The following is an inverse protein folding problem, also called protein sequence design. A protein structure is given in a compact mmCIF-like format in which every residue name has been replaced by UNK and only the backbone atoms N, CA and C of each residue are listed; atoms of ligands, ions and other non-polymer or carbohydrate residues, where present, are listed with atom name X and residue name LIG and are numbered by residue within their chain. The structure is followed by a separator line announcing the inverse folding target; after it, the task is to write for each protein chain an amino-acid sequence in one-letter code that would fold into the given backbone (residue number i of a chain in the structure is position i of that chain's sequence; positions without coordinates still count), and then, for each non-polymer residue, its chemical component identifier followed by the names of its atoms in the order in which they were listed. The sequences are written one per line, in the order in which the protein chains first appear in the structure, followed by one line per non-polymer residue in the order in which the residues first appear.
data_IF_064125453830
#
_entry.id   IF_064125453830
#
_cell.length_a   1.000
_cell.length_b   1.000
_cell.length_c   1.000
_cell.angle_alpha   90.00
_cell.angle_beta   90.00
_cell.angle_gamma   90.00
#
_symmetry.space_group_name_H-M   'P 1'
#
loop_
_entity.id
_entity.type
_entity.pdbx_description
1 polymer ?
#
# COMPACT_ATOMS: atom_id res chain seq x y z
N UNK A 1 17.96 24.39 -53.83
CA UNK A 1 17.74 23.21 -54.56
C UNK A 1 17.85 22.64 -52.29
N UNK A 2 16.96 22.09 -51.88
CA UNK A 2 16.73 20.99 -51.05
C UNK A 2 17.70 20.76 -50.40
N UNK A 3 17.83 20.20 -49.37
CA UNK A 3 17.39 19.72 -48.41
C UNK A 3 18.51 18.52 -48.02
N UNK A 4 18.88 18.20 -46.76
CA UNK A 4 19.01 17.16 -46.16
C UNK A 4 20.24 17.30 -44.67
N UNK A 5 20.10 18.14 -43.80
CA UNK A 5 20.80 18.41 -42.50
C UNK A 5 19.73 17.14 -41.74
N UNK A 6 20.04 15.58 -41.74
CA UNK A 6 19.57 15.19 -41.00
C UNK A 6 20.49 14.97 -39.86
N UNK A 7 19.92 15.16 -39.04
CA UNK A 7 20.38 15.23 -37.44
C UNK A 7 20.48 13.82 -36.86
N UNK A 8 21.65 13.40 -37.19
CA UNK A 8 22.03 12.15 -36.44
C UNK A 8 22.33 12.32 -34.38
N UNK A 9 20.90 11.56 -34.06
CA UNK A 9 21.15 11.62 -32.60
C UNK A 9 21.43 10.71 -32.14
N UNK A 10 21.95 10.97 -31.16
CA UNK A 10 23.29 10.10 -29.79
C UNK A 10 22.37 9.63 -29.29
N UNK A 11 23.16 8.05 -28.56
CA UNK A 11 22.24 7.69 -27.68
C UNK A 11 21.85 8.41 -26.66
N UNK A 12 23.02 9.07 -26.22
CA UNK A 12 22.65 9.84 -24.27
C UNK A 12 21.37 10.92 -24.73
N UNK A 13 20.92 11.50 -25.95
CA UNK A 13 20.07 12.46 -26.15
C UNK A 13 18.91 11.30 -25.96
N UNK A 14 18.47 10.34 -26.75
CA UNK A 14 17.73 9.66 -26.37
C UNK A 14 17.20 9.10 -25.58
N UNK A 15 18.34 8.24 -24.18
CA UNK A 15 17.88 8.34 -23.33
C UNK A 15 17.01 9.43 -22.26
N UNK A 16 18.43 10.81 -22.30
CA UNK A 16 18.23 11.44 -21.84
C UNK A 16 16.64 12.34 -21.54
N UNK A 17 15.81 11.95 -23.13
CA UNK A 17 14.21 12.75 -23.62
C UNK A 17 13.93 11.49 -23.15
N UNK A 18 14.10 10.30 -23.19
CA UNK A 18 12.99 8.88 -23.17
C UNK A 18 12.52 9.46 -21.01
N UNK A 19 13.72 9.34 -20.43
CA UNK A 19 13.67 9.82 -18.64
C UNK A 19 12.50 11.37 -18.99
N UNK A 20 13.46 11.98 -19.90
CA UNK A 20 12.37 13.71 -19.52
C UNK A 20 11.16 13.42 -20.19
N UNK A 21 10.57 12.67 -20.92
CA UNK A 21 9.29 12.51 -21.43
C UNK A 21 8.13 11.61 -19.83
N UNK A 22 8.99 10.20 -19.31
CA UNK A 22 8.92 9.97 -18.27
C UNK A 22 8.46 10.53 -16.94
N UNK A 23 9.59 11.62 -16.70
CA UNK A 23 9.20 11.90 -15.43
C UNK A 23 8.29 13.40 -15.89
N UNK A 24 7.63 13.85 -17.06
CA UNK A 24 7.18 15.12 -17.09
C UNK A 24 5.72 14.14 -17.00
N UNK A 25 5.12 12.97 -16.91
CA UNK A 25 3.91 12.39 -16.66
C UNK A 25 3.69 12.80 -14.95
N UNK A 26 2.53 12.95 -14.96
CA UNK A 26 1.20 13.39 -13.66
C UNK A 26 1.88 12.81 -12.79
N UNK A 27 2.12 10.91 -12.66
CA UNK A 27 2.61 9.96 -12.05
C UNK A 27 4.17 10.28 -11.25
N UNK A 28 4.79 11.25 -12.13
CA UNK A 28 6.42 11.22 -11.89
C UNK A 28 6.47 11.56 -9.78
N UNK A 29 6.10 12.22 -9.21
CA UNK A 29 6.56 12.59 -8.40
C UNK A 29 5.84 11.86 -7.43
N UNK A 30 5.37 10.77 -7.57
CA UNK A 30 5.43 9.60 -6.72
C UNK A 30 6.88 8.81 -6.38
N UNK A 31 7.47 8.68 -7.38
CA UNK A 31 8.68 7.71 -7.85
C UNK A 31 9.36 8.05 -6.70
N UNK A 32 10.58 9.04 -6.04
CA UNK A 32 10.66 9.14 -4.42
C UNK A 32 9.85 8.09 -3.60
N UNK A 33 8.87 8.40 -3.42
CA UNK A 33 7.78 7.55 -2.81
C UNK A 33 8.04 6.03 -2.74
N UNK A 34 7.72 5.43 -4.01
CA UNK A 34 8.12 4.11 -5.07
C UNK A 34 9.66 3.53 -4.31
N UNK A 35 10.15 4.25 -4.72
CA UNK A 35 11.46 3.48 -3.99
C UNK A 35 12.46 3.84 -2.91
N UNK A 36 11.57 4.57 -1.93
CA UNK A 36 11.43 4.23 -0.31
C UNK A 36 10.94 3.52 -0.36
N UNK A 37 9.58 2.86 -0.17
CA UNK A 37 8.64 2.27 0.11
C UNK A 37 9.53 0.57 -0.33
N UNK A 38 10.30 0.47 -1.95
CA UNK A 38 10.53 -0.71 -2.54
C UNK A 38 12.18 -1.02 -1.57
N UNK A 39 13.04 0.01 -1.37
CA UNK A 39 14.35 0.14 -0.50
C UNK A 39 13.66 -0.39 1.15
N UNK A 40 12.77 0.14 1.54
CA UNK A 40 12.76 0.04 2.79
C UNK A 40 11.86 -1.93 3.15
N UNK A 41 11.63 -2.33 1.95
CA UNK A 41 10.87 -3.77 1.77
C UNK A 41 12.27 -4.62 1.90
N UNK A 42 13.21 -4.27 0.88
CA UNK A 42 14.85 -4.76 0.77
C UNK A 42 15.42 -5.03 1.58
N UNK A 43 15.45 -3.83 2.69
CA UNK A 43 16.24 -3.62 3.36
C UNK A 43 15.20 -4.32 4.86
N UNK A 44 14.04 -4.28 5.25
CA UNK A 44 13.53 -5.33 6.04
C UNK A 44 13.76 -7.05 5.90
N UNK A 45 13.94 -7.05 4.28
CA UNK A 45 13.71 -8.51 4.34
C UNK A 45 15.48 -9.26 4.67
N UNK A 46 16.51 -8.26 4.30
CA UNK A 46 17.89 -8.62 4.23
C UNK A 46 18.06 -8.23 5.89
N UNK A 47 17.44 -7.68 6.47
CA UNK A 47 17.60 -7.31 8.22
C UNK A 47 17.06 -9.05 8.74
N UNK A 48 16.07 -9.57 7.84
CA UNK A 48 15.46 -10.91 8.56
C UNK A 48 16.40 -11.95 8.13
N UNK A 49 16.67 -11.83 6.90
CA UNK A 49 17.34 -13.19 6.15
C UNK A 49 18.66 -13.33 6.48
N UNK A 50 19.60 -12.11 7.42
CA UNK A 50 20.89 -12.31 8.29
C UNK A 50 20.34 -13.11 9.42
N UNK A 51 19.77 -12.64 10.09
CA UNK A 51 19.17 -13.52 11.13
C UNK A 51 18.52 -15.21 11.16
N UNK A 52 19.30 -15.54 12.05
CA UNK A 52 19.31 -17.68 12.02
C UNK A 52 17.95 -17.38 12.75
N UNK A 53 17.40 -16.94 13.86
CA UNK A 53 16.43 -16.94 14.96
C UNK A 53 15.05 -16.45 13.62
N UNK A 54 14.91 -15.41 12.33
CA UNK A 54 14.26 -15.46 11.86
C UNK A 54 13.90 -16.87 11.13
N UNK A 55 14.79 -17.74 11.15
CA UNK A 55 14.39 -18.95 10.16
C UNK A 55 13.52 -20.41 11.02
N UNK A 56 14.02 -20.05 11.70
CA UNK A 56 13.48 -21.26 12.79
C UNK A 56 12.12 -20.14 13.63
N UNK A 57 12.29 -19.52 13.20
CA UNK A 57 10.92 -18.44 13.93
C UNK A 57 11.29 -18.09 15.32
N UNK A 58 12.33 -18.45 15.82
CA UNK A 58 12.77 -18.13 17.67
C UNK A 58 12.07 -16.49 17.41
N UNK A 59 12.71 -15.68 16.47
CA UNK A 59 12.77 -14.08 16.92
C UNK A 59 10.77 -13.90 16.56
N UNK A 60 10.51 -14.75 15.88
CA UNK A 60 8.75 -13.74 15.46
C UNK A 60 8.58 -14.66 16.60
N UNK A 61 8.47 -15.71 17.05
CA UNK A 61 7.53 -16.03 18.31
C UNK A 61 7.88 -15.74 19.68
N UNK A 62 9.37 -14.66 20.09
CA UNK A 62 9.15 -14.14 21.08
C UNK A 62 8.58 -12.60 20.75
N UNK A 63 9.03 -12.31 19.85
CA UNK A 63 8.10 -10.39 19.47
C UNK A 63 6.98 -11.24 19.43
N UNK A 64 6.08 -11.58 19.12
CA UNK A 64 4.62 -12.16 19.34
C UNK A 64 4.09 -12.55 20.56
N UNK A 65 5.40 -13.06 21.60
CA UNK A 65 4.36 -13.56 23.24
C UNK A 65 4.82 -11.98 23.78
N UNK A 66 5.80 -10.90 23.36
CA UNK A 66 6.29 -9.79 24.00
C UNK A 66 5.11 -8.95 23.83
N UNK A 67 4.19 -9.09 22.77
CA UNK A 67 2.99 -8.04 22.70
C UNK A 67 1.96 -8.05 23.21
N UNK A 68 1.72 -10.03 23.31
CA UNK A 68 1.05 -10.31 23.91
C UNK A 68 0.94 -10.18 25.76
N UNK A 69 2.48 -10.29 26.25
CA UNK A 69 2.42 -9.97 27.88
C UNK A 69 2.04 -8.58 28.17
N UNK A 70 2.84 -7.31 27.04
CA UNK A 70 2.98 -5.90 27.12
C UNK A 70 1.35 -5.24 27.01
N UNK A 71 0.49 -6.43 26.48
CA UNK A 71 -0.96 -5.75 25.81
C UNK A 71 -1.15 -5.01 24.92
N UNK A 72 -0.03 -5.01 24.19
CA UNK A 72 0.00 -4.04 22.50
C UNK A 72 -1.18 -4.49 21.77
N UNK A 73 -1.34 -5.84 21.66
CA UNK A 73 -2.78 -5.72 21.20
C UNK A 73 -3.54 -5.69 21.44
N UNK A 74 -4.32 -4.66 20.08
CA UNK A 74 -5.47 -3.94 21.01
C UNK A 74 -7.17 -5.03 20.57
N UNK A 75 -7.20 -5.96 19.82
CA UNK A 75 -8.37 -6.62 19.37
C UNK A 75 -8.01 -7.83 20.03
N UNK A 76 -9.50 -8.67 20.36
CA UNK A 76 -9.31 -9.94 21.51
C UNK A 76 -9.17 -11.01 20.10
N UNK A 77 -9.79 -10.88 19.29
CA UNK A 77 -9.80 -11.82 17.64
C UNK A 77 -8.33 -11.69 17.14
N UNK A 78 -8.37 -10.93 17.29
CA UNK A 78 -6.48 -11.15 16.82
C UNK A 78 -5.33 -11.70 17.65
N UNK A 79 -5.42 -11.56 18.90
CA UNK A 79 -4.92 -11.89 20.02
C UNK A 79 -5.03 -13.71 20.05
N UNK A 80 -6.53 -14.13 19.98
CA UNK A 80 -6.66 -15.45 19.64
C UNK A 80 -5.75 -15.84 18.30
N UNK A 81 -6.00 -14.91 17.58
CA UNK A 81 -5.37 -15.68 15.94
C UNK A 81 -3.44 -15.57 16.08
N UNK A 82 -2.84 -14.85 16.95
CA UNK A 82 -2.06 -14.73 17.81
C UNK A 82 -1.18 -16.30 18.30
N UNK A 83 -2.49 -16.65 19.32
CA UNK A 83 -2.30 -17.58 19.87
C UNK A 83 -2.19 -19.10 19.43
N UNK A 84 -3.02 -18.79 18.75
CA UNK A 84 -3.50 -20.69 18.06
C UNK A 84 -3.40 -20.65 16.10
N UNK A 85 -2.67 -19.78 15.97
CA UNK A 85 -2.05 -19.65 14.51
C UNK A 85 -0.85 -19.36 14.45
N UNK A 86 -0.45 -17.98 14.54
CA UNK A 86 0.71 -17.43 14.45
C UNK A 86 1.89 -17.89 15.39
N UNK A 87 2.19 -18.56 16.69
CA UNK A 87 3.12 -18.86 17.85
C UNK A 87 3.10 -20.27 17.24
N UNK A 88 2.25 -21.12 16.97
CA UNK A 88 2.49 -22.61 16.49
C UNK A 88 3.02 -22.75 15.45
N UNK A 89 2.99 -21.60 14.16
CA UNK A 89 3.53 -21.68 12.94
C UNK A 89 4.31 -20.52 12.88
N UNK A 90 5.08 -20.32 13.90
CA UNK A 90 6.22 -19.37 13.79
C UNK A 90 7.33 -19.50 12.68
N UNK A 91 7.73 -20.76 12.73
CA UNK A 91 9.09 -20.67 11.24
C UNK A 91 8.50 -20.43 10.29
N UNK A 92 7.28 -20.80 9.68
CA UNK A 92 6.56 -21.01 8.70
C UNK A 92 6.07 -19.58 8.25
N UNK A 93 5.51 -18.82 9.36
CA UNK A 93 5.25 -17.55 8.99
C UNK A 93 6.23 -16.57 8.86
N UNK A 94 7.88 -16.87 9.87
CA UNK A 94 8.86 -15.93 9.37
C UNK A 94 9.44 -16.42 8.26
N UNK A 95 9.13 -17.13 7.38
CA UNK A 95 9.57 -17.34 5.92
C UNK A 95 8.69 -16.73 4.85
N UNK A 96 7.36 -16.77 5.22
CA UNK A 96 6.28 -16.25 4.76
C UNK A 96 6.62 -14.97 4.66
N UNK A 97 6.73 -14.25 5.32
CA UNK A 97 7.20 -12.59 5.53
C UNK A 97 8.70 -12.52 4.78
N UNK A 98 9.72 -13.36 5.53
CA UNK A 98 10.68 -13.00 4.62
C UNK A 98 10.39 -12.84 2.91
N UNK A 99 9.74 -13.67 2.44
CA UNK A 99 9.68 -14.25 1.21
C UNK A 99 8.93 -12.75 0.76
N UNK A 100 7.64 -12.41 1.47
CA UNK A 100 6.84 -11.90 1.16
C UNK A 100 7.63 -10.19 1.12
N UNK A 101 8.36 -10.06 2.02
CA UNK A 101 9.14 -8.73 1.49
C UNK A 101 10.22 -8.56 0.73
N UNK A 102 10.65 -9.72 0.25
CA UNK A 102 11.74 -9.77 -0.90
C UNK A 102 10.96 -9.16 -2.43
N UNK A 103 9.71 -10.40 -2.19
CA UNK A 103 8.52 -9.97 -3.68
C UNK A 103 8.28 -8.94 -4.22
N UNK A 104 7.57 -8.12 -2.24
CA UNK A 104 7.30 -6.90 -2.29
C UNK A 104 8.04 -5.76 -2.61
N UNK A 105 9.50 -5.52 -2.65
CA UNK A 105 10.44 -4.73 -2.35
C UNK A 105 10.96 -4.45 -4.12
N UNK A 106 11.24 -6.32 -4.19
CA UNK A 106 11.81 -6.42 -5.87
C UNK A 106 10.84 -5.86 -6.99
N UNK A 107 9.70 -5.91 -6.45
CA UNK A 107 8.49 -5.94 -7.56
C UNK A 107 7.93 -3.72 -7.51
N UNK A 108 7.40 -3.50 -6.35
CA UNK A 108 7.74 -1.76 -6.16
C UNK A 108 8.69 -1.31 -6.94
N UNK A 109 10.11 -1.85 -6.46
CA UNK A 109 11.32 -0.91 -7.04
C UNK A 109 11.50 -1.00 -8.73
N UNK A 110 11.47 -2.10 -8.99
CA UNK A 110 11.14 -2.01 -10.35
C UNK A 110 10.40 -1.72 -11.36
N UNK A 111 9.37 -1.71 -10.67
CA UNK A 111 7.71 -1.06 -11.34
C UNK A 111 7.64 -2.52 -11.69
N UNK A 112 7.49 -3.81 -11.13
CA UNK A 112 6.79 -4.95 -12.13
C UNK A 112 6.09 -5.77 -11.18
N UNK A 113 4.36 -5.54 -11.45
CA UNK A 113 3.54 -6.03 -11.30
C UNK A 113 3.16 -4.98 -9.83
N UNK A 114 3.11 -3.52 -9.59
CA UNK A 114 3.71 -3.13 -9.00
C UNK A 114 2.17 -2.81 -7.86
N UNK A 115 1.57 -2.57 -8.10
CA UNK A 115 -0.36 -2.82 -7.56
C UNK A 115 -0.51 -3.91 -6.84
N UNK A 116 -0.01 -5.08 -7.36
CA UNK A 116 -0.17 -6.20 -6.52
C UNK A 116 0.71 -6.62 -5.30
N UNK A 117 1.89 -6.26 -5.60
CA UNK A 117 2.91 -6.23 -4.48
C UNK A 117 2.70 -4.92 -3.61
N UNK A 118 1.84 -3.55 -4.06
CA UNK A 118 1.64 -2.62 -3.05
C UNK A 118 0.21 -3.28 -2.41
N UNK A 119 -0.37 -4.35 -2.84
CA UNK A 119 -1.63 -4.62 -2.26
C UNK A 119 -0.85 -5.68 -1.04
N UNK A 120 0.13 -6.64 -1.46
CA UNK A 120 0.80 -7.76 -0.47
C UNK A 120 1.35 -6.84 0.85
N UNK A 121 1.78 -5.95 0.23
CA UNK A 121 2.64 -4.93 1.10
C UNK A 121 1.64 -4.36 1.94
N UNK A 122 0.39 -3.84 1.78
CA UNK A 122 -0.92 -2.93 2.65
C UNK A 122 -1.23 -4.15 3.59
N UNK A 123 -1.32 -4.97 3.15
CA UNK A 123 -1.44 -6.60 3.99
C UNK A 123 -0.87 -6.77 5.00
N UNK A 124 0.71 -7.23 4.94
CA UNK A 124 1.67 -6.91 5.93
C UNK A 124 1.89 -5.94 7.13
N UNK A 125 1.36 -4.67 6.70
CA UNK A 125 1.55 -3.78 7.23
C UNK A 125 -0.03 -3.87 8.09
N UNK A 126 -0.90 -3.83 7.93
CA UNK A 126 -2.11 -4.17 8.42
C UNK A 126 -1.73 -5.19 9.70
N UNK A 127 -0.92 -6.20 9.24
CA UNK A 127 -0.73 -7.45 10.12
C UNK A 127 0.19 -6.62 11.22
N UNK A 128 1.01 -5.77 10.92
CA UNK A 128 1.98 -5.47 11.98
C UNK A 128 1.26 -4.22 12.99
N UNK A 129 0.15 -3.32 12.38
CA UNK A 129 -0.64 -2.64 13.31
C UNK A 129 -1.12 -3.40 13.95
N UNK A 130 -1.87 -4.41 13.66
CA UNK A 130 -3.15 -5.49 14.56
C UNK A 130 -2.16 -6.27 15.57
N UNK A 131 -0.74 -6.58 15.08
CA UNK A 131 0.01 -7.53 16.42
C UNK A 131 0.57 -5.98 17.38
N UNK A 132 0.01 -5.37 17.34
CA UNK A 132 0.81 -3.86 18.19
C UNK A 132 1.87 -3.44 17.76
N UNK A 133 2.36 -3.57 16.80
CA UNK A 133 3.43 -2.47 15.71
C UNK A 133 3.28 -1.77 15.23
N UNK A 134 2.54 -0.71 14.94
CA UNK A 134 2.27 0.08 14.11
C UNK A 134 3.06 1.55 13.60
N UNK A 135 4.67 1.04 14.03
CA UNK A 135 5.55 2.31 13.94
C UNK A 135 6.38 1.33 13.17
N UNK A 136 7.31 1.46 12.02
CA UNK A 136 6.80 2.85 11.14
C UNK A 136 5.84 1.72 9.78
N UNK A 137 5.05 1.22 10.15
CA UNK A 137 3.98 0.13 9.33
C UNK A 137 2.93 1.15 8.90
N UNK A 138 2.23 1.79 10.15
CA UNK A 138 1.32 2.71 9.54
C UNK A 138 1.49 4.19 8.25
N UNK A 139 2.77 4.32 8.52
CA UNK A 139 3.48 5.39 7.65
C UNK A 139 3.53 5.42 6.41
N UNK A 140 4.01 3.98 6.14
CA UNK A 140 3.83 3.08 4.97
C UNK A 140 2.63 2.38 4.28
N UNK A 141 1.80 2.28 5.20
CA UNK A 141 0.48 1.61 5.00
C UNK A 141 0.44 2.96 4.23
N UNK A 142 -0.03 4.36 4.85
CA UNK A 142 -0.52 5.50 3.65
C UNK A 142 -0.28 5.76 2.42
N UNK A 143 1.23 5.91 2.50
CA UNK A 143 2.26 6.19 1.16
C UNK A 143 2.07 4.94 0.36
N UNK A 144 2.05 3.90 0.80
CA UNK A 144 1.65 2.47 -0.20
C UNK A 144 -0.10 2.81 -1.25
N UNK A 145 -0.55 2.57 -0.12
CA UNK A 145 -1.95 3.74 -0.47
C UNK A 145 -2.18 4.63 -1.44
N UNK A 146 -1.34 5.39 -1.21
CA UNK A 146 -0.99 6.70 -2.36
C UNK A 146 -0.40 6.25 -3.73
N UNK A 147 0.77 5.52 -3.47
CA UNK A 147 1.08 4.78 -4.64
C UNK A 147 0.20 3.96 -5.38
N UNK A 148 -0.85 2.87 -4.59
CA UNK A 148 -1.76 2.33 -5.74
C UNK A 148 -2.67 2.82 -5.86
N UNK A 149 -3.61 3.66 -5.72
CA UNK A 149 -4.26 5.00 -6.30
C UNK A 149 -3.49 5.91 -7.29
N UNK A 150 -2.41 6.30 -7.34
CA UNK A 150 -1.45 6.80 -8.51
C UNK A 150 -0.75 6.42 -9.42
N UNK A 151 -1.04 4.91 -9.48
CA UNK A 151 -0.59 3.82 -10.45
C UNK A 151 0.72 3.98 -10.76
N UNK A 152 1.64 4.71 -9.84
CA UNK A 152 3.22 4.78 -9.63
C UNK A 152 4.09 3.94 -10.49
N UNK A 153 3.20 2.56 -10.59
CA UNK A 153 4.47 1.57 -11.58
C UNK A 153 4.54 1.62 -12.96
N UNK A 154 3.52 2.57 -14.01
CA UNK A 154 3.89 2.65 -14.84
C UNK A 154 4.50 4.04 -14.94
N UNK A 155 5.42 4.82 -13.96
CA UNK A 155 5.97 5.60 -14.37
C UNK A 155 7.60 5.44 -14.29
N UNK A 156 8.60 4.96 -15.04
CA UNK A 156 9.78 4.53 -15.59
C UNK A 156 9.95 3.23 -14.52
N UNK A 157 9.44 2.33 -14.99
CA UNK A 157 8.74 1.09 -14.37
C UNK A 157 8.06 -0.13 -14.94
N UNK A 158 8.68 -1.23 -15.54
CA UNK A 158 7.89 -2.50 -16.28
C UNK A 158 6.83 -2.64 -16.49
N UNK A 159 5.95 -2.08 -15.76
CA UNK A 159 4.35 -2.04 -15.57
C UNK A 159 4.14 -1.00 -16.88
N UNK A 160 4.63 -0.06 -17.51
CA UNK A 160 4.05 0.44 -18.60
C UNK A 160 4.43 -0.65 -19.65
N UNK A 161 5.13 -1.37 -20.19
CA UNK A 161 5.16 -2.34 -20.54
C UNK A 161 4.38 -3.25 -20.67
N UNK A 162 4.41 -3.72 -19.34
CA UNK A 162 3.78 -5.43 -19.23
C UNK A 162 1.69 -4.40 -19.52
N UNK A 163 1.28 -3.49 -18.81
CA UNK A 163 0.14 -3.05 -19.03
C UNK A 163 -0.68 -2.68 -21.15
N UNK A 164 0.74 -3.32 -21.50
CA UNK A 164 0.05 -2.99 -23.37
C UNK A 164 -0.30 -4.84 -23.43
N UNK A 165 -0.01 -6.09 -21.83
CA UNK A 165 -0.56 -7.54 -22.65
C UNK A 165 -1.57 -7.46 -21.65
N UNK A 166 -1.69 -6.89 -20.35
CA UNK A 166 -1.98 -7.71 -18.75
C UNK A 166 -2.90 -6.26 -18.79
N UNK A 167 -4.71 -6.56 -19.18
CA UNK A 167 -5.55 -5.62 -18.87
C UNK A 167 -6.00 -5.12 -17.63
N UNK A 168 -5.55 -6.01 -16.11
CA UNK A 168 -6.44 -6.17 -15.12
C UNK A 168 -5.24 -5.26 -14.27
N UNK A 169 -5.73 -4.04 -13.82
CA UNK A 169 -5.42 -2.96 -13.19
C UNK A 169 -4.98 -3.42 -11.21
N UNK A 170 -5.57 -4.37 -11.34
CA UNK A 170 -5.42 -4.69 -10.07
C UNK A 170 -3.68 -5.73 -9.56
N UNK A 171 -3.22 -6.06 -10.73
CA UNK A 171 -1.94 -6.26 -10.90
C UNK A 171 -0.66 -5.70 -11.61
N UNK A 172 -0.86 -4.61 -12.21
CA UNK A 172 -0.15 -3.67 -13.09
C UNK A 172 -0.57 -2.42 -12.89
N UNK A 173 0.52 -1.51 -12.44
CA UNK A 173 0.27 -0.09 -12.82
C UNK A 173 -0.49 0.85 -14.24
N UNK A 174 -1.14 1.39 -13.88
CA UNK A 174 -1.60 1.94 -15.28
C UNK A 174 -1.17 3.70 -15.29
N UNK A 175 -0.81 4.70 -16.02
CA UNK A 175 -0.83 5.62 -15.70
C UNK A 175 -2.23 6.32 -16.00
N UNK A 176 -3.04 7.08 -15.72
CA UNK A 176 -4.15 7.89 -16.09
C UNK A 176 -5.26 6.84 -15.37
N UNK A 177 -5.33 6.11 -14.47
CA UNK A 177 -6.33 5.36 -14.01
C UNK A 177 -7.32 6.42 -14.11
N UNK A 178 -8.83 6.90 -14.98
CA UNK A 178 -9.48 7.46 -15.41
C UNK A 178 -10.77 6.65 -14.72
N UNK A 179 -11.05 6.58 -13.71
CA UNK A 179 -11.79 6.33 -13.12
C UNK A 179 -12.70 4.27 -13.87
N UNK A 180 -12.32 3.75 -12.59
CA UNK A 180 -13.29 2.13 -12.80
C UNK A 180 -14.40 2.36 -13.16
N UNK A 181 -14.59 1.95 -14.63
CA UNK A 181 -16.29 2.41 -15.32
C UNK A 181 -17.27 0.51 -14.32
N UNK A 182 -17.07 0.89 -13.45
CA UNK A 182 -18.42 0.00 -12.90
C UNK A 182 -19.42 0.64 -13.14
N UNK A 183 -21.04 -0.32 -13.51
CA UNK A 183 -22.30 0.37 -13.63
C UNK A 183 -22.28 0.63 -12.15
N UNK A 184 -22.40 0.04 -11.41
CA UNK A 184 -22.33 0.40 -9.32
C UNK A 184 -21.66 0.99 -9.04
N UNK A 185 -20.85 2.16 -9.11
CA UNK A 185 -19.71 2.68 -8.79
C UNK A 185 -20.20 3.68 -7.66
N UNK A 186 -21.69 4.31 -7.48
CA UNK A 186 -22.26 4.74 -6.25
C UNK A 186 -22.62 3.97 -5.18
N UNK A 187 -22.94 3.01 -5.21
CA UNK A 187 -23.12 1.64 -4.47
C UNK A 187 -21.83 0.88 -3.54
N UNK A 188 -21.24 0.93 -4.37
CA UNK A 188 -20.01 0.41 -4.27
C UNK A 188 -19.14 1.51 -3.07
N UNK A 189 -19.18 3.08 -3.96
CA UNK A 189 -18.73 4.05 -2.74
C UNK A 189 -19.59 3.78 -1.41
N UNK A 190 -20.29 4.15 -1.59
CA UNK A 190 -21.74 4.22 -0.43
C UNK A 190 -21.27 2.89 0.70
N UNK A 191 -21.25 1.25 0.04
CA UNK A 191 -20.80 0.82 0.65
C UNK A 191 -19.68 0.46 1.46
N UNK A 192 -18.32 1.05 0.37
CA UNK A 192 -16.94 1.26 1.09
C UNK A 192 -16.95 2.33 2.41
N UNK A 193 -17.97 3.89 2.00
CA UNK A 193 -18.37 4.70 3.34
C UNK A 193 -18.68 3.93 4.24
N UNK A 194 -19.91 3.35 4.54
CA UNK A 194 -20.68 2.58 5.74
C UNK A 194 -19.64 2.02 6.35
N UNK A 195 -18.90 1.02 5.17
CA UNK A 195 -18.03 0.02 5.92
C UNK A 195 -17.08 0.21 6.89
N UNK A 196 -16.36 1.33 6.42
CA UNK A 196 -14.91 1.77 6.62
C UNK A 196 -15.62 2.91 7.99
N UNK A 197 -16.84 3.59 7.91
CA UNK A 197 -17.57 4.19 9.15
C UNK A 197 -17.55 3.13 10.13
N UNK A 198 -17.99 1.86 10.01
CA UNK A 198 -18.58 0.89 10.78
C UNK A 198 -16.96 0.15 11.59
N UNK A 199 -15.91 0.40 10.79
CA UNK A 199 -14.29 -0.60 11.28
C UNK A 199 -14.02 1.01 12.08
N UNK A 200 -14.18 1.80 11.79
CA UNK A 200 -13.42 2.80 12.10
C UNK A 200 -14.36 2.89 14.04
N UNK A 201 -15.56 2.88 14.23
CA UNK A 201 -16.42 3.23 15.42
C UNK A 201 -16.10 1.72 16.31
N UNK A 202 -15.69 0.55 15.22
CA UNK A 202 -15.39 -0.81 15.90
C UNK A 202 -13.83 -0.42 16.52
N UNK A 203 -13.31 0.09 15.80
CA UNK A 203 -11.68 0.22 16.44
C UNK A 203 -11.72 1.57 17.65
N UNK A 204 -12.21 2.48 16.97
CA UNK A 204 -12.78 3.24 18.40
C UNK A 204 -12.68 3.05 19.40
N UNK A 205 -13.64 2.06 19.95
CA UNK A 205 -13.96 1.25 21.35
C UNK A 205 -13.05 0.23 21.76
N UNK A 206 -11.94 0.26 21.21
CA UNK A 206 -10.90 -0.53 21.44
C UNK A 206 -9.61 0.53 21.47
N UNK A 207 -9.53 1.95 22.07
CA UNK A 207 -8.57 2.76 21.96
C UNK A 207 -8.57 2.84 23.08
N UNK A 208 -7.24 2.66 23.69
CA UNK A 208 -6.66 2.83 24.94
C UNK A 208 -6.51 4.08 25.35
N UNK A 209 -5.83 4.98 24.73
CA UNK A 209 -5.39 6.21 24.99
C UNK A 209 -5.48 7.01 23.55
N UNK A 210 -5.71 8.57 24.53
CA UNK A 210 -6.33 9.75 23.24
C UNK A 210 -4.83 10.86 23.74
N UNK A 211 -4.20 10.44 24.28
CA UNK A 211 -2.80 11.46 24.60
C UNK A 211 -2.12 11.43 23.29
N UNK A 212 -1.92 13.00 22.52
CA UNK A 212 -1.05 13.44 21.52
C UNK A 212 0.01 12.18 21.32
N UNK A 213 0.93 12.16 22.62
CA UNK A 213 2.25 11.76 22.40
C UNK A 213 2.35 9.66 22.52
N UNK A 214 1.11 9.42 23.01
CA UNK A 214 1.19 7.81 23.06
C UNK A 214 -0.09 7.59 22.08
N UNK A 215 -1.07 7.99 21.12
CA UNK A 215 -1.77 7.49 20.68
C UNK A 215 -1.25 7.36 19.32
N UNK A 216 -0.21 7.69 18.76
CA UNK A 216 0.48 7.01 17.40
C UNK A 216 0.88 5.83 17.57
N UNK A 217 1.21 5.78 19.19
CA UNK A 217 1.89 4.01 19.19
C UNK A 217 0.41 2.91 19.47
N UNK A 218 -0.56 3.63 19.70
CA UNK A 218 -1.97 3.04 19.78
C UNK A 218 -2.62 2.16 18.41
N UNK A 219 -2.28 1.05 18.25
CA UNK A 219 -3.05 0.44 17.27
C UNK A 219 -4.22 0.41 16.64
N UNK A 220 -5.39 0.48 17.55
CA UNK A 220 -6.84 1.21 17.38
C UNK A 220 -7.00 2.36 17.44
N UNK A 221 -6.76 3.37 17.96
CA UNK A 221 -6.41 4.73 17.09
C UNK A 221 -5.87 4.95 15.96
N UNK A 222 -4.73 4.34 15.56
CA UNK A 222 -4.67 4.34 14.03
C UNK A 222 -5.47 4.14 13.00
N UNK A 223 -5.58 2.71 13.10
CA UNK A 223 -6.98 1.92 12.68
C UNK A 223 -8.32 3.25 12.34
N UNK A 224 -8.29 3.48 13.89
CA UNK A 224 -9.72 4.50 13.72
C UNK A 224 -9.13 5.66 12.72
N UNK A 225 -8.67 6.01 13.25
CA UNK A 225 -8.01 7.58 11.97
C UNK A 225 -7.81 6.80 10.59
N UNK A 226 -7.61 5.92 10.09
CA UNK A 226 -7.40 5.02 8.80
C UNK A 226 -8.39 5.10 8.17
N UNK A 227 -9.48 4.39 8.91
CA UNK A 227 -10.79 4.44 8.23
C UNK A 227 -11.67 5.03 8.69
N UNK A 228 -11.66 6.36 9.40
CA UNK A 228 -12.61 7.49 9.30
C UNK A 228 -12.36 8.33 8.10
N UNK A 229 -11.06 8.36 7.74
CA UNK A 229 -10.38 9.23 6.58
C UNK A 229 -10.85 8.45 5.20
N UNK A 230 -10.76 6.92 5.45
CA UNK A 230 -11.39 5.90 4.16
C UNK A 230 -12.70 6.38 3.89
N UNK A 231 -13.41 6.02 5.08
CA UNK A 231 -15.15 6.17 4.95
C UNK A 231 -14.90 7.82 4.46
N UNK A 232 -14.56 9.05 4.97
CA UNK A 232 -14.61 10.15 4.40
C UNK A 232 -14.79 10.49 2.85
N UNK A 233 -13.74 10.32 2.46
CA UNK A 233 -12.83 10.07 0.97
C UNK A 233 -13.84 9.28 0.15
N UNK A 234 -14.45 7.87 0.95
CA UNK A 234 -15.56 7.33 0.15
C UNK A 234 -16.48 8.24 -0.22
N UNK A 235 -17.13 8.75 0.93
CA UNK A 235 -18.58 9.29 0.86
C UNK A 235 -18.42 11.02 0.16
N UNK A 236 -17.08 11.38 -0.41
CA UNK A 236 -16.89 12.57 -0.73
C UNK A 236 -17.01 11.90 -2.36
N UNK A 237 -16.19 11.20 -2.54
CA UNK A 237 -16.11 10.32 -4.07
C UNK A 237 -17.27 10.17 -4.76
N UNK A 238 -18.53 9.17 -3.52
CA UNK A 238 -19.95 9.73 -4.18
C UNK A 238 -20.56 10.58 -4.15
N UNK A 239 -20.48 11.97 -3.19
CA UNK A 239 -21.24 13.11 -3.77
C UNK A 239 -20.68 13.44 -4.98
N UNK A 240 -19.69 13.79 -5.29
CA UNK A 240 -18.99 13.72 -6.93
C UNK A 240 -19.42 13.24 -7.58
N UNK A 241 -19.92 12.27 -7.79
CA UNK A 241 -20.46 11.47 -9.19
C UNK A 241 -22.14 11.96 -9.06
N UNK A 242 -22.74 12.36 -8.07
CA UNK A 242 -23.99 12.68 -8.24
C UNK A 242 -24.01 14.05 -9.22
N UNK A 243 -25.14 14.10 -10.47
CA UNK A 243 -25.24 14.79 -11.41
C UNK A 243 -25.60 16.32 -11.04
N UNK A 244 -25.70 17.13 -11.64
CA UNK A 244 -25.95 19.01 -11.00
C UNK A 244 -27.41 18.34 -10.81
N UNK A 245 -28.22 19.25 -9.92
CA UNK A 245 -29.34 18.91 -9.39
C UNK A 245 -30.51 20.13 -10.52
N UNK A 246 -29.72 20.28 -11.65
CA UNK A 246 -30.22 21.41 -12.62
C UNK A 246 -30.26 21.26 -13.92
N UNK A 247 -30.26 19.70 -14.77
CA UNK A 247 -30.21 19.24 -15.82
C UNK A 247 -31.63 18.79 -16.30
N UNK A 248 -32.65 19.07 -15.72
CA UNK A 248 -34.14 18.72 -15.88
C UNK A 248 -35.18 19.71 -15.96
N UNK A 249 -34.51 20.51 -16.37
CA UNK A 249 -36.06 21.13 -16.30
C UNK A 249 -35.71 22.74 -17.32
N UNK A 250 -36.26 22.27 -18.92
CA UNK A 250 -36.08 22.57 -20.23
C UNK A 250 -36.92 22.57 -21.53
#
# INVERSE_FOLDING_TARGET
MNAHATNAETIDDRILRSVKHELSKEGAYLLPLRLFIGMGWLRAFAEKVADPGWHDGTVLAAFLQERLVEDHVAFPFYRALITDVFLPNASTLGWIVMVGQLLAGTAILLGLFTNAALLGGLFMNLNFILVGAPNPSAFYFVIQVALFIGGTGAVIGLDALLGRRIRTPLFVAKVGMKGWHFRSKERVLMGLAILSFGLAAYCLAHVRTYDPGLSVEDPAMILTVLFALSSLQAFVSYLRQQPPENAGTS
#
